data_IF_926860799065
#
_entry.id   IF_926860799065
#
_cell.length_a   1.000
_cell.length_b   1.000
_cell.length_c   1.000
_cell.angle_alpha   90.00
_cell.angle_beta   90.00
_cell.angle_gamma   90.00
#
_symmetry.space_group_name_H-M   'P 1'
#
loop_
_entity.id
_entity.type
_entity.pdbx_description
1 polymer ?
#
# COMPACT_ATOMS: atom_id res chain seq x y z
N UNK A 1 27.76 42.06 -44.44
CA UNK A 1 29.19 41.13 -43.41
C UNK A 1 28.62 41.78 -42.09
N UNK A 2 28.41 40.65 -41.18
CA UNK A 2 28.16 40.94 -39.72
C UNK A 2 27.38 41.87 -39.28
N UNK A 3 26.74 41.08 -38.22
CA UNK A 3 25.36 41.47 -36.96
C UNK A 3 24.55 40.48 -36.70
N UNK A 4 24.25 39.81 -35.69
CA UNK A 4 24.52 39.80 -34.14
C UNK A 4 24.20 38.65 -33.64
N UNK A 5 24.69 37.93 -32.71
CA UNK A 5 23.88 37.09 -32.26
C UNK A 5 23.04 37.15 -31.13
N UNK A 6 22.17 36.32 -30.79
CA UNK A 6 20.83 36.40 -29.74
C UNK A 6 20.86 35.29 -29.60
N UNK A 7 21.27 34.46 -28.41
CA UNK A 7 21.96 33.45 -27.75
C UNK A 7 20.36 33.09 -27.07
N UNK A 8 20.26 32.47 -26.40
CA UNK A 8 19.31 30.96 -26.33
C UNK A 8 18.15 31.01 -25.98
N UNK A 9 17.65 30.06 -25.07
CA UNK A 9 16.68 29.80 -23.63
C UNK A 9 15.25 29.92 -24.08
N UNK A 10 14.65 29.53 -25.40
CA UNK A 10 13.22 28.79 -25.40
C UNK A 10 13.13 27.47 -25.39
N UNK A 11 13.67 26.58 -24.80
CA UNK A 11 13.76 25.02 -25.33
C UNK A 11 14.10 23.88 -23.55
N UNK A 12 13.91 24.66 -22.02
CA UNK A 12 14.10 23.95 -21.28
C UNK A 12 12.32 24.23 -19.90
N UNK A 13 11.40 24.05 -20.54
CA UNK A 13 10.23 24.35 -20.09
C UNK A 13 9.39 22.92 -19.92
N UNK A 14 9.77 21.54 -20.78
CA UNK A 14 9.32 20.54 -21.05
C UNK A 14 9.29 19.46 -19.63
N UNK A 15 10.54 19.77 -18.64
CA UNK A 15 10.82 19.07 -17.20
C UNK A 15 9.83 19.21 -16.29
N UNK A 16 8.72 18.63 -16.41
CA UNK A 16 7.57 18.83 -15.30
C UNK A 16 6.66 17.30 -15.46
N UNK A 17 7.31 16.58 -16.13
CA UNK A 17 6.54 14.92 -15.88
C UNK A 17 6.60 14.18 -14.63
N UNK A 18 5.66 14.99 -13.79
CA UNK A 18 5.37 14.12 -12.80
C UNK A 18 6.32 13.14 -11.80
N UNK A 19 6.86 13.93 -10.45
CA UNK A 19 6.88 13.07 -9.32
C UNK A 19 5.52 12.64 -9.14
N UNK A 20 5.14 11.37 -9.56
CA UNK A 20 4.32 10.89 -8.47
C UNK A 20 4.63 10.57 -7.19
N UNK A 21 5.03 11.08 -6.26
CA UNK A 21 5.50 11.24 -5.14
C UNK A 21 4.06 10.34 -4.53
N UNK A 22 4.33 9.04 -4.10
CA UNK A 22 3.64 8.37 -3.47
C UNK A 22 2.61 9.03 -2.52
N UNK A 23 1.62 9.63 -2.83
CA UNK A 23 1.07 10.08 -1.87
C UNK A 23 -0.07 9.44 -0.33
N UNK A 24 0.83 8.55 0.04
CA UNK A 24 -0.13 7.91 1.24
C UNK A 24 0.65 8.16 2.20
N UNK A 25 1.03 9.24 2.37
CA UNK A 25 1.34 9.62 4.48
C UNK A 25 1.13 10.99 4.08
N UNK A 26 0.44 11.91 3.40
CA UNK A 26 0.22 13.52 3.26
C UNK A 26 -0.98 13.62 3.96
N UNK A 27 -1.43 12.71 3.97
CA UNK A 27 -3.24 12.60 4.00
C UNK A 27 -3.15 12.23 5.98
N UNK A 28 -2.48 11.33 6.20
CA UNK A 28 -2.63 10.62 7.89
C UNK A 28 -1.55 11.47 8.49
N UNK A 29 -0.62 12.11 7.83
CA UNK A 29 0.15 12.97 8.67
C UNK A 29 -0.93 14.34 8.93
N UNK A 30 -1.32 14.65 8.10
CA UNK A 30 -2.44 15.82 8.49
C UNK A 30 -3.51 15.16 9.34
N UNK A 31 -4.34 14.39 9.64
CA UNK A 31 -4.96 13.83 10.39
C UNK A 31 -4.49 13.72 11.86
N UNK A 32 -3.21 13.24 11.76
CA UNK A 32 -2.45 12.81 13.04
C UNK A 32 -2.35 14.38 13.40
N UNK A 33 -1.97 15.76 13.16
CA UNK A 33 -1.67 17.08 13.76
C UNK A 33 -2.97 17.52 14.13
N UNK A 34 -4.17 17.65 13.44
CA UNK A 34 -5.30 17.78 13.92
C UNK A 34 -5.29 17.47 15.49
N UNK A 35 -5.61 16.18 15.24
CA UNK A 35 -5.76 15.43 16.32
C UNK A 35 -5.11 15.66 18.06
N UNK A 36 -3.59 15.51 17.54
CA UNK A 36 -2.63 15.98 18.58
C UNK A 36 -2.76 17.60 19.01
N UNK A 37 -2.69 18.45 17.82
CA UNK A 37 -3.62 20.07 18.54
C UNK A 37 -4.94 20.18 18.98
N UNK A 38 -6.00 18.86 18.75
CA UNK A 38 -7.26 19.31 19.47
C UNK A 38 -6.99 18.57 20.61
N UNK A 39 -6.20 18.02 21.12
CA UNK A 39 -5.88 17.20 22.58
C UNK A 39 -5.06 18.68 23.43
N UNK A 40 -4.37 19.45 22.59
CA UNK A 40 -4.03 20.71 23.16
C UNK A 40 -2.61 20.46 23.23
N UNK A 41 -1.65 19.73 22.70
CA UNK A 41 -0.63 19.84 22.16
C UNK A 41 0.17 20.83 22.02
N UNK A 42 1.00 21.48 21.48
CA UNK A 42 1.60 22.89 21.51
C UNK A 42 2.67 22.32 19.95
N UNK A 43 2.31 22.88 18.61
CA UNK A 43 3.24 22.33 17.67
C UNK A 43 4.60 22.81 17.53
N UNK A 44 5.57 21.74 17.44
CA UNK A 44 7.11 22.46 17.68
C UNK A 44 7.98 21.79 19.21
N UNK A 45 6.89 21.14 19.79
CA UNK A 45 6.91 20.79 21.37
C UNK A 45 7.54 19.01 20.90
N UNK A 46 8.22 18.58 21.95
CA UNK A 46 8.52 17.53 22.21
C UNK A 46 7.19 16.10 22.59
N UNK A 47 6.18 17.07 23.08
CA UNK A 47 5.12 16.43 23.77
C UNK A 47 4.08 16.45 22.42
N UNK A 48 4.15 17.57 21.60
CA UNK A 48 3.25 17.14 19.87
C UNK A 48 4.33 16.19 19.17
N UNK A 49 5.18 16.12 19.34
CA UNK A 49 6.14 15.22 18.67
C UNK A 49 5.74 13.35 19.09
N UNK A 50 5.45 13.77 20.33
CA UNK A 50 5.00 12.39 20.76
C UNK A 50 3.68 11.76 20.24
N UNK A 51 2.90 12.66 20.64
CA UNK A 51 1.31 12.52 20.56
C UNK A 51 1.58 11.73 18.59
N UNK A 52 2.44 12.72 17.86
CA UNK A 52 2.30 12.52 16.66
C UNK A 52 2.53 11.16 16.55
N UNK A 53 3.96 10.55 16.64
CA UNK A 53 4.49 9.41 16.73
C UNK A 53 3.51 7.93 17.36
N UNK A 54 2.98 8.44 18.61
CA UNK A 54 1.55 7.05 18.87
C UNK A 54 0.90 6.59 18.10
N UNK A 55 0.09 8.13 17.39
CA UNK A 55 -1.02 7.86 16.39
C UNK A 55 -0.33 7.34 15.18
N UNK A 56 0.01 7.41 14.44
CA UNK A 56 1.00 7.16 13.32
C UNK A 56 1.86 5.60 13.70
N UNK A 57 1.88 5.17 15.23
CA UNK A 57 2.16 4.02 15.98
C UNK A 57 0.77 3.08 15.24
N UNK A 58 -0.35 3.74 15.80
CA UNK A 58 -1.71 3.02 15.91
C UNK A 58 -2.43 2.69 14.75
N UNK A 59 -2.00 4.00 13.69
CA UNK A 59 -2.47 3.52 12.50
C UNK A 59 -1.73 2.43 11.69
N UNK A 60 -0.87 2.77 11.63
CA UNK A 60 -0.05 1.37 10.97
C UNK A 60 -0.30 -0.42 11.51
N UNK A 61 -0.78 0.14 12.98
CA UNK A 61 -1.20 -1.35 13.09
C UNK A 61 -2.81 -1.43 12.78
N UNK A 62 -3.44 -0.31 12.49
CA UNK A 62 -4.74 -0.67 12.11
C UNK A 62 -4.95 -0.84 10.40
N UNK A 63 -4.03 -0.50 9.69
CA UNK A 63 -3.79 -0.40 8.24
C UNK A 63 -4.43 -1.99 8.04
N UNK A 64 -5.00 -2.44 7.36
CA UNK A 64 -5.30 -4.11 7.07
C UNK A 64 -4.40 -4.34 6.35
N UNK A 65 -3.83 -5.82 6.25
CA UNK A 65 -2.89 -6.15 5.44
C UNK A 65 -3.49 -5.62 3.79
N UNK A 66 -2.53 -5.29 2.97
CA UNK A 66 -2.68 -4.89 1.37
C UNK A 66 -3.52 -6.44 0.96
N UNK A 67 -4.33 -6.45 1.11
CA UNK A 67 -5.56 -7.25 0.46
C UNK A 67 -4.83 -7.69 -0.67
N UNK A 68 -4.82 -7.43 -1.88
CA UNK A 68 -4.30 -7.79 -2.99
C UNK A 68 -2.87 -8.37 -2.83
N UNK A 69 -1.74 -8.05 -2.12
CA UNK A 69 -0.77 -8.77 -1.52
C UNK A 69 -1.11 -9.86 -0.85
N UNK A 70 -1.87 -9.84 -0.22
CA UNK A 70 -2.38 -11.19 0.44
C UNK A 70 -2.88 -12.22 0.04
N UNK A 71 -3.83 -11.57 -0.97
CA UNK A 71 -4.74 -12.71 -2.35
C UNK A 71 -3.58 -13.41 -3.08
N UNK A 72 -2.57 -12.49 -3.71
CA UNK A 72 -1.14 -12.96 -4.52
C UNK A 72 -0.79 -13.86 -3.64
N UNK A 73 -0.03 -14.02 -2.61
CA UNK A 73 0.42 -14.85 -1.23
C UNK A 73 -0.27 -16.08 -1.66
N UNK A 74 -1.82 -16.26 -1.39
CA UNK A 74 -2.44 -17.12 -1.16
C UNK A 74 -2.32 -18.00 -2.67
N UNK A 75 -2.69 -17.32 -3.17
CA UNK A 75 -3.16 -18.38 -4.86
C UNK A 75 -1.46 -18.82 -5.02
N UNK A 76 -0.68 -17.83 -4.61
CA UNK A 76 0.98 -18.87 -5.25
C UNK A 76 1.22 -20.00 -4.25
N UNK A 77 0.53 -19.89 -3.00
CA UNK A 77 1.01 -20.61 -2.21
C UNK A 77 0.05 -22.13 -2.62
N UNK A 78 -1.49 -21.98 -2.94
CA UNK A 78 -2.29 -23.22 -2.94
C UNK A 78 -2.00 -24.07 -4.33
N UNK A 79 -1.49 -23.15 -5.47
CA UNK A 79 -0.83 -23.56 -6.85
C UNK A 79 0.62 -24.52 -6.85
N UNK A 80 1.22 -23.93 -5.81
CA UNK A 80 2.54 -25.02 -5.52
C UNK A 80 2.01 -26.08 -4.64
N UNK A 81 0.78 -25.86 -4.14
CA UNK A 81 0.82 -27.33 -3.55
C UNK A 81 -0.13 -28.46 -4.05
N UNK A 82 -1.02 -28.11 -5.24
CA UNK A 82 -2.12 -28.83 -6.25
C UNK A 82 -1.56 -30.09 -6.48
N UNK A 83 -2.13 -31.03 -5.84
CA UNK A 83 -1.94 -32.24 -6.25
C UNK A 83 -1.10 -33.02 -4.85
N UNK A 84 -0.93 -32.17 -3.74
CA UNK A 84 0.02 -32.44 -2.66
C UNK A 84 -1.47 -32.79 -1.78
N UNK A 85 -1.52 -33.93 -1.68
CA UNK A 85 -2.78 -35.11 -0.59
C UNK A 85 -2.41 -34.30 0.76
N UNK A 86 -1.08 -34.14 1.48
CA UNK A 86 -1.23 -33.21 2.60
C UNK A 86 -2.09 -31.70 2.81
N UNK A 87 -2.56 -31.30 1.65
CA UNK A 87 -3.58 -30.41 1.26
C UNK A 87 -4.94 -30.40 0.87
N UNK A 88 -5.77 -29.90 2.16
CA UNK A 88 -7.06 -30.36 1.82
C UNK A 88 -7.40 -29.05 0.14
N UNK A 89 -8.61 -29.35 -0.37
CA UNK A 89 -9.07 -28.37 -1.09
C UNK A 89 -9.26 -27.11 -0.50
N UNK A 90 -8.86 -25.70 -1.49
CA UNK A 90 -9.32 -24.45 -0.51
C UNK A 90 -11.26 -24.27 -1.04
N UNK A 91 -11.87 -24.44 0.20
CA UNK A 91 -13.11 -23.98 -0.08
C UNK A 91 -13.77 -22.42 0.71
N UNK A 92 -14.73 -22.53 0.54
CA UNK A 92 -15.38 -21.95 1.30
C UNK A 92 -15.89 -21.86 3.06
N UNK A 93 -15.82 -22.74 2.86
CA UNK A 93 -16.12 -23.61 4.57
C UNK A 93 -14.42 -23.08 5.70
N UNK A 94 -13.49 -22.55 5.01
CA UNK A 94 -12.06 -22.15 5.64
C UNK A 94 -12.40 -20.89 5.88
N UNK A 95 -12.39 -20.14 6.60
CA UNK A 95 -12.30 -18.27 7.05
C UNK A 95 -11.24 -17.78 6.74
N UNK A 96 -10.11 -18.90 6.90
CA UNK A 96 -8.74 -18.48 6.23
C UNK A 96 -8.61 -18.06 4.96
N UNK A 97 -9.24 -18.85 3.72
CA UNK A 97 -9.40 -18.36 2.73
C UNK A 97 -10.13 -17.82 1.84
N UNK A 98 -9.95 -17.17 0.90
CA UNK A 98 -10.51 -15.83 -0.16
C UNK A 98 -10.90 -16.21 -1.35
N UNK A 99 -11.64 -16.08 -2.00
CA UNK A 99 -11.92 -15.80 -3.20
C UNK A 99 -10.93 -15.35 -4.39
N UNK A 100 -10.17 -15.76 -4.94
CA UNK A 100 -9.85 -15.01 -6.37
C UNK A 100 -10.84 -14.95 -7.87
N UNK A 101 -11.47 -14.14 -7.69
CA UNK A 101 -12.35 -13.47 -8.72
C UNK A 101 -11.82 -13.53 -10.13
N UNK A 102 -10.49 -13.99 -10.36
CA UNK A 102 -10.17 -13.60 -11.52
C UNK A 102 -9.88 -14.90 -12.53
N UNK A 103 -9.84 -16.09 -11.28
CA UNK A 103 -10.08 -17.26 -11.81
C UNK A 103 -11.18 -17.93 -11.67
N UNK A 104 -11.81 -17.60 -10.27
CA UNK A 104 -13.09 -18.16 -9.91
C UNK A 104 -12.80 -19.30 -8.74
N UNK A 105 -11.81 -19.09 -8.02
CA UNK A 105 -11.10 -20.34 -7.02
C UNK A 105 -10.64 -20.05 -6.19
N UNK A 106 -10.90 -20.60 -4.59
CA UNK A 106 -10.85 -20.54 -3.62
C UNK A 106 -9.48 -20.50 -3.31
N UNK A 107 -8.43 -19.30 -2.96
CA UNK A 107 -7.41 -19.28 -2.07
C UNK A 107 -7.06 -19.35 -1.24
N UNK A 108 -5.49 -19.60 -0.02
CA UNK A 108 -5.19 -20.07 1.30
C UNK A 108 -4.09 -20.16 1.82
N UNK A 109 -3.65 -20.36 2.69
CA UNK A 109 -2.55 -20.38 3.39
C UNK A 109 -2.11 -21.70 3.63
N UNK A 110 -2.94 -22.51 3.57
CA UNK A 110 -2.98 -23.81 4.59
C UNK A 110 -3.84 -24.85 3.29
N UNK A 111 -4.26 -24.48 2.35
CA UNK A 111 -4.79 -25.30 1.29
C UNK A 111 -3.97 -25.50 -0.25
N UNK A 112 -4.44 -26.68 -0.97
CA UNK A 112 -4.33 -26.38 -2.43
C UNK A 112 -4.98 -25.96 -3.01
N UNK A 113 -4.98 -25.48 -4.24
CA UNK A 113 -6.30 -25.06 -5.70
C UNK A 113 -7.06 -26.36 -6.17
N UNK A 114 -8.27 -25.38 -6.07
CA UNK A 114 -9.25 -26.58 -6.94
C UNK A 114 -8.82 -27.26 -8.08
N UNK A 115 -8.42 -28.24 -8.72
CA UNK A 115 -8.00 -29.11 -10.07
C UNK A 115 -9.36 -28.16 -11.06
N UNK A 116 -8.47 -27.76 -12.22
CA UNK A 116 -9.15 -27.57 -12.79
C UNK A 116 -10.94 -28.56 -13.56
#
# INVERSE_FOLDING_TARGET
>A
MRAVAVVPFLAVVTSLVGCTTDQGNAGQQSENKRQCAGFGFQEGTDAFANCMMQLSLKQKDQQPPDHDALLRQYKSLSMRRQGDDRYPVCSAADMGNELDTSMNKWVGPNCQIAPD
#
